data_IF_989313453946
#
_entry.id   IF_989313453946
#
_cell.length_a   1.000
_cell.length_b   1.000
_cell.length_c   1.000
_cell.angle_alpha   90.00
_cell.angle_beta   90.00
_cell.angle_gamma   90.00
#
_symmetry.space_group_name_H-M   'P 1'
#
loop_
_entity.id
_entity.type
_entity.pdbx_description
1 polymer ?
#
# COMPACT_ATOMS: atom_id res chain seq x y z
N UNK A 1 -1.78 42.46 -12.19
CA UNK A 1 -0.72 41.80 -13.38
C UNK A 1 0.31 41.56 -12.25
N UNK A 2 1.41 42.42 -11.89
CA UNK A 2 2.39 42.17 -10.80
C UNK A 2 2.23 41.37 -9.70
N UNK A 3 1.46 41.21 -9.05
CA UNK A 3 0.74 40.82 -7.69
C UNK A 3 0.14 38.77 -8.14
N UNK A 4 -0.17 38.92 -9.26
CA UNK A 4 -0.78 37.59 -9.65
C UNK A 4 1.06 36.65 -10.27
N UNK A 5 1.90 37.61 -10.65
CA UNK A 5 2.84 37.04 -10.97
C UNK A 5 4.05 36.25 -9.81
N UNK A 6 3.95 37.51 -8.84
CA UNK A 6 5.02 37.14 -7.50
C UNK A 6 3.58 35.92 -7.12
N UNK A 7 2.75 35.85 -6.53
CA UNK A 7 2.17 35.03 -6.15
C UNK A 7 2.33 33.71 -6.58
N UNK A 8 1.92 33.63 -8.23
CA UNK A 8 2.55 32.19 -8.46
C UNK A 8 3.42 31.66 -8.93
N UNK A 9 4.35 32.45 -8.85
CA UNK A 9 6.04 32.24 -8.87
C UNK A 9 6.04 31.78 -7.32
N UNK A 10 5.56 32.58 -6.32
CA UNK A 10 6.00 31.73 -4.82
C UNK A 10 5.74 30.79 -4.49
N UNK A 11 4.45 29.89 -5.30
CA UNK A 11 3.68 29.20 -4.80
C UNK A 11 4.65 27.72 -6.13
N UNK A 12 5.39 28.19 -6.70
CA UNK A 12 6.21 27.31 -8.11
C UNK A 12 7.37 27.17 -6.78
N UNK A 13 7.72 27.91 -6.48
CA UNK A 13 9.38 27.74 -5.90
C UNK A 13 8.81 26.86 -4.48
N UNK A 14 8.00 27.27 -3.98
CA UNK A 14 7.71 25.80 -2.50
C UNK A 14 7.27 24.91 -2.89
N UNK A 15 6.51 24.45 -3.57
CA UNK A 15 6.39 23.26 -4.71
C UNK A 15 7.54 22.55 -4.99
N UNK A 16 9.03 23.04 -5.58
CA UNK A 16 9.62 22.89 -5.95
C UNK A 16 10.78 22.41 -4.57
N UNK A 17 10.94 23.17 -3.79
CA UNK A 17 11.01 22.51 -2.10
C UNK A 17 10.46 21.46 -1.69
N UNK A 18 9.17 21.68 -1.75
CA UNK A 18 8.34 20.38 -1.04
C UNK A 18 8.47 19.05 -1.92
N UNK A 19 8.55 18.95 -3.37
CA UNK A 19 9.18 17.95 -4.18
C UNK A 19 11.02 17.50 -4.07
N UNK A 20 11.30 18.35 -3.66
CA UNK A 20 12.87 18.09 -3.52
C UNK A 20 13.34 17.11 -1.98
N UNK A 21 12.39 17.76 -0.87
CA UNK A 21 12.56 17.12 -0.02
C UNK A 21 11.60 16.41 0.49
N UNK A 22 10.65 16.14 0.00
CA UNK A 22 9.37 15.18 0.85
C UNK A 22 9.99 13.66 -0.59
N UNK A 23 9.91 13.55 -1.81
CA UNK A 23 9.92 12.81 -3.21
C UNK A 23 11.90 12.37 -3.41
N UNK A 24 12.43 13.64 -3.68
CA UNK A 24 13.73 13.29 -3.87
C UNK A 24 14.86 12.83 -2.56
N UNK A 25 14.17 13.03 -1.39
CA UNK A 25 15.20 13.31 -0.39
C UNK A 25 16.47 14.28 -0.13
N UNK A 26 16.79 15.38 -0.93
CA UNK A 26 17.58 15.69 -1.55
C UNK A 26 17.16 17.51 -1.16
N UNK A 27 17.15 18.21 -0.49
CA UNK A 27 16.91 19.45 0.18
C UNK A 27 17.94 20.47 -0.35
N UNK A 28 17.41 21.43 -1.34
CA UNK A 28 18.17 22.46 -1.59
C UNK A 28 18.26 23.71 -0.11
N UNK A 29 17.18 23.68 -0.03
CA UNK A 29 17.53 24.51 0.99
C UNK A 29 17.26 24.68 2.78
N UNK A 30 17.84 25.29 3.95
CA UNK A 30 17.27 24.81 4.88
C UNK A 30 16.21 25.10 5.12
N UNK A 31 15.87 23.96 6.23
CA UNK A 31 14.22 24.19 7.08
C UNK A 31 14.05 25.35 7.14
N UNK A 32 14.56 26.73 7.84
CA UNK A 32 14.24 27.69 8.35
C UNK A 32 14.06 28.74 6.71
N UNK A 33 14.72 28.50 6.14
CA UNK A 33 14.66 29.11 4.82
C UNK A 33 13.28 28.81 4.01
N UNK A 34 13.06 27.37 4.47
CA UNK A 34 12.05 26.94 3.83
C UNK A 34 10.41 27.39 4.47
N UNK A 35 10.20 27.39 6.03
CA UNK A 35 9.63 28.23 6.30
C UNK A 35 9.35 29.47 6.27
N UNK A 36 10.38 30.79 6.30
CA UNK A 36 10.30 31.58 5.62
C UNK A 36 9.83 32.37 4.40
N UNK A 37 9.29 30.97 3.42
CA UNK A 37 9.04 31.08 2.43
C UNK A 37 7.75 30.73 2.47
N UNK A 38 6.91 30.06 3.43
CA UNK A 38 6.08 29.49 3.80
C UNK A 38 5.44 30.80 4.21
N UNK A 39 5.92 31.49 5.05
CA UNK A 39 5.57 32.34 5.88
C UNK A 39 5.17 33.57 4.78
N UNK A 40 5.69 33.81 3.68
CA UNK A 40 5.89 35.16 3.02
C UNK A 40 4.83 34.70 2.33
N UNK A 41 4.41 33.23 2.26
CA UNK A 41 3.41 32.94 1.11
C UNK A 41 1.71 33.12 1.91
N UNK A 42 1.51 32.70 3.37
CA UNK A 42 0.59 33.01 4.17
C UNK A 42 0.06 34.47 4.38
N UNK A 43 1.51 35.04 4.09
CA UNK A 43 1.48 37.12 4.56
C UNK A 43 1.14 37.48 3.70
N UNK A 44 1.08 37.23 2.16
CA UNK A 44 0.57 37.73 0.79
C UNK A 44 -0.40 37.29 0.79
N UNK A 45 -1.41 36.05 0.97
CA UNK A 45 -2.19 35.29 1.06
C UNK A 45 -3.68 36.09 1.75
N UNK A 46 -2.61 36.98 3.13
CA UNK A 46 -3.79 37.55 4.17
C UNK A 46 -4.05 39.26 3.25
N UNK A 47 -3.22 39.67 2.80
CA UNK A 47 -2.85 41.07 1.83
C UNK A 47 -3.84 40.97 0.97
N UNK A 48 -3.78 39.95 -0.02
CA UNK A 48 -4.52 39.69 -1.20
C UNK A 48 -5.31 38.08 -1.34
N UNK A 49 -6.61 38.37 -0.27
CA UNK A 49 -7.68 36.94 -0.16
C UNK A 49 -8.14 36.60 -1.59
N UNK A 50 -8.39 37.61 -2.54
CA UNK A 50 -8.86 37.33 -3.86
C UNK A 50 -7.78 36.43 -4.60
N UNK A 51 -6.63 36.37 -4.24
CA UNK A 51 -6.04 35.03 -4.94
C UNK A 51 -5.63 34.08 -4.43
N UNK A 52 -5.97 34.06 -3.27
CA UNK A 52 -5.95 32.69 -2.53
C UNK A 52 -6.84 31.46 -3.60
N UNK A 53 -6.34 30.20 -3.55
CA UNK A 53 -7.08 29.26 -4.78
C UNK A 53 -6.51 27.83 -3.94
N UNK A 54 -7.06 27.17 -4.33
CA UNK A 54 -7.48 25.55 -3.96
C UNK A 54 -5.86 24.68 -3.87
N UNK A 55 -4.93 25.32 -5.10
CA UNK A 55 -4.34 24.51 -5.02
C UNK A 55 -2.47 25.31 -4.94
N UNK A 56 -3.34 26.17 -3.34
CA UNK A 56 -2.15 27.43 -2.73
C UNK A 56 -1.51 25.65 -1.60
N UNK A 57 0.18 25.68 -1.25
CA UNK A 57 0.15 24.99 -0.70
C UNK A 57 -0.24 25.24 0.83
N UNK A 58 -0.80 26.52 0.84
CA UNK A 58 -1.13 26.95 2.15
C UNK A 58 -2.67 26.19 2.47
N UNK A 59 -3.26 25.55 1.79
CA UNK A 59 -5.11 24.83 1.59
C UNK A 59 -4.75 23.68 1.75
N UNK A 60 -3.45 22.81 2.23
CA UNK A 60 -3.45 21.34 2.85
C UNK A 60 -3.95 21.32 3.89
N UNK A 61 -4.41 22.01 4.80
CA UNK A 61 -4.72 21.84 6.10
C UNK A 61 -6.00 22.75 6.67
N UNK A 62 -7.03 22.91 5.71
CA UNK A 62 -8.00 24.09 6.45
C UNK A 62 -9.28 23.36 5.93
N UNK A 63 -9.08 22.10 5.94
CA UNK A 63 -10.73 21.46 5.40
C UNK A 63 -11.19 21.09 6.99
N UNK A 64 -12.72 21.26 7.36
CA UNK A 64 -13.78 20.92 8.02
C UNK A 64 -13.69 19.53 8.29
N UNK A 65 -14.02 18.72 9.34
CA UNK A 65 -13.99 17.47 9.38
C UNK A 65 -15.78 17.30 8.75
N UNK A 66 -15.61 15.85 8.20
CA UNK A 66 -17.03 15.19 7.88
C UNK A 66 -17.02 14.30 8.34
N UNK A 67 -18.84 14.28 8.31
CA UNK A 67 -19.26 13.22 9.23
C UNK A 67 -19.47 11.89 8.29
N UNK A 68 -19.29 11.51 7.63
CA UNK A 68 -19.15 10.30 6.41
C UNK A 68 -18.31 10.28 5.22
N UNK A 69 -17.64 9.40 4.76
CA UNK A 69 -16.92 9.81 3.29
C UNK A 69 -18.04 9.74 2.16
N UNK A 70 -18.08 10.29 0.96
CA UNK A 70 -18.77 10.00 0.04
C UNK A 70 -18.40 8.97 -0.71
N UNK A 71 -19.05 8.32 -1.56
CA UNK A 71 -18.62 7.07 -2.23
C UNK A 71 -18.15 7.87 -4.10
N UNK A 72 -17.22 7.32 -4.12
CA UNK A 72 -16.94 7.32 -5.88
C UNK A 72 -16.94 6.18 -6.59
N UNK A 73 -17.61 6.06 -7.84
CA UNK A 73 -17.36 5.06 -8.71
C UNK A 73 -16.07 5.03 -9.53
N UNK A 74 -15.41 4.17 -9.63
CA UNK A 74 -13.80 3.86 -10.55
C UNK A 74 -14.28 3.78 -11.95
N UNK A 75 -13.78 4.82 -12.57
CA UNK A 75 -13.78 4.98 -14.08
C UNK A 75 -13.00 3.69 -14.48
N UNK A 76 -12.40 3.25 -14.32
CA UNK A 76 -11.59 1.80 -14.30
C UNK A 76 -10.91 1.03 -12.94
N UNK A 77 -11.73 -0.47 -13.26
CA UNK A 77 -11.94 -0.76 -11.80
C UNK A 77 -10.32 -0.92 -11.46
N UNK A 78 -9.76 -0.82 -10.21
CA UNK A 78 -8.82 -1.50 -9.09
C UNK A 78 -9.00 -2.57 -9.22
N UNK A 79 -8.27 -3.13 -10.13
CA UNK A 79 -8.17 -4.89 -10.20
C UNK A 79 -7.07 -5.42 -8.69
N UNK A 80 -6.93 -6.21 -8.29
CA UNK A 80 -6.23 -7.46 -7.41
C UNK A 80 -5.50 -7.56 -8.32
N UNK A 81 -4.28 -8.36 -7.54
CA UNK A 81 -3.29 -9.04 -8.36
C UNK A 81 -3.45 -10.40 -8.00
N UNK A 82 -3.03 -11.80 -9.18
CA UNK A 82 -3.21 -12.98 -8.39
C UNK A 82 -1.27 -13.09 -8.16
N UNK A 83 -1.19 -13.92 -7.21
CA UNK A 83 -0.30 -13.87 -6.43
C UNK A 83 0.44 -15.49 -7.00
N UNK A 84 1.76 -15.83 -6.77
CA UNK A 84 3.01 -16.82 -6.84
C UNK A 84 3.45 -16.88 -5.80
N UNK A 85 3.51 -17.90 -5.07
CA UNK A 85 4.74 -18.43 -4.05
C UNK A 85 6.21 -19.22 -4.84
N UNK A 86 6.02 -19.70 -5.73
CA UNK A 86 7.58 -20.62 -6.17
C UNK A 86 7.46 -20.22 -8.04
N UNK A 87 8.84 -20.73 -7.40
CA UNK A 87 9.48 -20.48 -9.39
C UNK A 87 8.52 -21.13 -10.31
N UNK A 88 7.49 -22.14 -9.73
CA UNK A 88 7.09 -22.85 -10.72
C UNK A 88 5.81 -22.32 -11.15
N UNK A 89 5.17 -22.01 -9.99
CA UNK A 89 3.99 -21.32 -10.23
C UNK A 89 3.98 -19.97 -11.07
N UNK A 90 5.75 -18.97 -10.97
CA UNK A 90 5.66 -17.98 -12.05
C UNK A 90 5.97 -18.33 -13.08
N UNK A 91 6.58 -19.71 -13.31
CA UNK A 91 7.44 -20.45 -14.92
C UNK A 91 5.48 -20.41 -15.53
N UNK A 92 4.66 -21.10 -14.95
CA UNK A 92 3.29 -21.06 -15.67
C UNK A 92 2.37 -19.86 -16.08
N UNK A 93 2.89 -18.45 -15.19
CA UNK A 93 2.06 -17.18 -15.57
C UNK A 93 2.93 -17.31 -17.05
N UNK A 94 4.34 -17.53 -17.02
CA UNK A 94 4.94 -16.53 -18.48
C UNK A 94 4.07 -17.89 -19.29
N UNK A 95 3.89 -18.90 -19.15
CA UNK A 95 3.47 -19.93 -20.23
C UNK A 95 2.05 -19.78 -20.60
N UNK A 96 1.32 -19.12 -19.51
CA UNK A 96 -0.09 -18.45 -19.94
C UNK A 96 0.28 -16.86 -20.86
N UNK A 97 1.62 -16.33 -20.89
CA UNK A 97 1.87 -15.06 -21.49
C UNK A 97 1.75 -15.24 -23.00
N UNK A 98 2.76 -16.84 -22.62
CA UNK A 98 3.52 -16.84 -24.35
C UNK A 98 2.69 -17.26 -25.05
N UNK A 99 1.54 -18.72 -24.41
CA UNK A 99 0.39 -18.84 -25.40
C UNK A 99 -0.55 -18.03 -26.05
N UNK A 100 -0.51 -16.54 -25.14
CA UNK A 100 -1.48 -15.63 -25.90
C UNK A 100 -0.66 -14.69 -26.54
N UNK A 101 0.40 -14.80 -26.65
CA UNK A 101 1.39 -13.59 -26.91
C UNK A 101 2.68 -14.35 -28.38
N UNK A 102 1.57 -15.15 -28.83
CA UNK A 102 2.77 -16.59 -29.83
C UNK A 102 3.22 -15.77 -31.01
N UNK A 103 2.87 -14.31 -31.70
CA UNK A 103 3.33 -13.40 -32.69
C UNK A 103 4.34 -12.40 -31.68
N UNK A 104 4.45 -12.56 -30.44
CA UNK A 104 5.93 -12.06 -29.81
C UNK A 104 7.04 -12.76 -29.33
N UNK A 105 8.38 -12.67 -30.03
CA UNK A 105 9.14 -13.35 -28.93
C UNK A 105 9.92 -12.99 -28.09
N UNK A 106 9.97 -11.31 -27.76
CA UNK A 106 10.47 -11.14 -27.12
C UNK A 106 9.89 -9.82 -26.27
N UNK A 107 9.36 -9.79 -24.91
CA UNK A 107 8.89 -8.51 -24.12
C UNK A 107 9.04 -8.62 -22.82
N UNK A 108 9.43 -7.07 -22.36
CA UNK A 108 10.06 -7.11 -21.28
C UNK A 108 9.15 -6.84 -20.12
N UNK A 109 9.56 -7.06 -19.11
CA UNK A 109 8.81 -6.59 -17.71
C UNK A 109 8.97 -5.98 -17.28
N UNK A 110 7.88 -4.81 -16.61
CA UNK A 110 8.47 -3.85 -15.56
C UNK A 110 8.34 -4.09 -14.40
N UNK A 111 9.46 -4.56 -13.24
CA UNK A 111 9.25 -5.31 -11.76
C UNK A 111 9.35 -4.09 -10.48
N UNK A 112 8.67 -4.24 -9.40
CA UNK A 112 8.46 -3.06 -8.66
C UNK A 112 8.52 -4.24 -7.06
N UNK A 113 8.85 -3.31 -6.17
CA UNK A 113 8.81 -4.07 -4.80
C UNK A 113 7.39 -3.87 -4.89
N UNK A 114 6.48 -4.88 -3.89
CA UNK A 114 5.85 -4.95 -3.71
C UNK A 114 5.07 -4.41 -2.25
N UNK A 115 4.47 -3.09 -2.15
CA UNK A 115 4.63 -2.25 -1.06
C UNK A 115 3.37 -2.34 -0.03
N UNK A 116 3.38 -2.97 1.24
CA UNK A 116 2.39 -3.04 2.16
C UNK A 116 1.37 -1.60 2.46
N UNK A 117 0.81 -1.29 1.94
CA UNK A 117 0.18 -0.23 2.09
C UNK A 117 -1.29 -0.24 2.13
N UNK A 118 -2.21 1.11 1.58
CA UNK A 118 -3.04 1.58 1.63
C UNK A 118 -3.19 1.93 -0.45
N UNK A 119 -4.07 1.22 -0.83
CA UNK A 119 -3.85 1.63 -2.26
C UNK A 119 -5.05 2.71 -2.50
N UNK A 120 -4.76 3.76 -3.13
CA UNK A 120 -5.58 4.34 -3.73
C UNK A 120 -5.76 5.68 -5.35
N UNK A 121 -6.41 5.97 -5.42
CA UNK A 121 -6.23 7.03 -7.21
C UNK A 121 -6.48 8.20 -6.71
N UNK A 122 -5.30 8.92 -7.50
CA UNK A 122 -5.52 10.08 -7.58
C UNK A 122 -5.61 10.95 -8.39
N UNK A 123 -6.73 11.37 -8.87
CA UNK A 123 -7.55 12.11 -9.84
C UNK A 123 -6.56 13.44 -9.98
N UNK A 124 -5.90 13.78 -11.07
CA UNK A 124 -5.38 15.14 -11.52
C UNK A 124 -6.66 15.63 -12.77
N UNK A 125 -6.75 16.89 -12.71
CA UNK A 125 -7.69 18.05 -13.40
C UNK A 125 -6.93 19.39 -14.76
N UNK A 126 -6.49 19.05 -15.27
CA UNK A 126 -5.67 20.56 -15.58
C UNK A 126 -4.43 20.34 -14.90
N UNK A 127 -3.80 19.28 -14.51
CA UNK A 127 -2.32 19.17 -13.57
C UNK A 127 -2.75 19.61 -12.07
N UNK A 128 -3.86 19.94 -11.43
CA UNK A 128 -4.47 20.11 -10.08
C UNK A 128 -5.11 19.09 -9.69
N UNK A 129 -4.80 18.57 -8.44
CA UNK A 129 -5.26 17.61 -7.55
C UNK A 129 -6.73 17.96 -7.21
N UNK A 130 -7.82 17.09 -8.21
CA UNK A 130 -9.28 17.53 -7.64
C UNK A 130 -9.83 16.18 -6.79
N UNK A 131 -9.06 14.97 -7.09
CA UNK A 131 -9.62 14.07 -5.73
C UNK A 131 -8.63 12.75 -5.65
N UNK A 132 -8.67 12.62 -4.72
CA UNK A 132 -8.15 11.17 -3.53
C UNK A 132 -9.21 10.05 -3.52
N UNK A 133 -8.98 8.77 -4.23
CA UNK A 133 -10.39 7.53 -3.98
C UNK A 133 -9.57 6.88 -3.40
N UNK A 134 -10.18 6.14 -1.88
CA UNK A 134 -9.69 4.47 -1.77
C UNK A 134 -10.05 3.81 -2.74
N UNK A 135 -9.31 2.50 -2.68
CA UNK A 135 -9.32 1.53 -3.82
C UNK A 135 -10.81 0.55 -3.49
N UNK A 136 -11.63 0.96 -2.17
CA UNK A 136 -12.50 0.23 -1.94
C UNK A 136 -12.42 -1.35 -2.21
N UNK A 137 -14.17 -1.71 -3.09
CA UNK A 137 -14.51 -3.02 -3.62
C UNK A 137 -13.68 -3.24 -4.95
N UNK A 138 -12.68 -2.37 -5.66
CA UNK A 138 -12.17 -2.35 -6.85
C UNK A 138 -13.23 -1.72 -7.48
N UNK A 139 -14.53 -1.29 -7.33
CA UNK A 139 -15.35 -0.75 -7.98
C UNK A 139 -15.58 0.65 -7.70
N UNK A 140 -16.07 0.59 -6.79
CA UNK A 140 -16.29 2.00 -5.63
C UNK A 140 -15.15 1.91 -4.22
N UNK A 141 -14.96 3.36 -4.51
CA UNK A 141 -14.29 3.40 -2.74
C UNK A 141 -14.63 4.71 -2.35
N UNK A 142 -14.02 4.97 -1.14
CA UNK A 142 -14.33 6.77 -0.38
C UNK A 142 -13.54 7.81 -0.82
N UNK A 143 -14.41 9.28 -1.13
CA UNK A 143 -13.56 10.04 -1.45
C UNK A 143 -13.34 11.03 -0.12
N UNK A 144 -11.55 10.81 -0.40
CA UNK A 144 -10.40 10.78 0.98
C UNK A 144 -9.97 12.06 0.34
N UNK A 145 -10.27 12.83 -0.34
CA UNK A 145 -9.79 14.28 -1.16
C UNK A 145 -9.26 14.84 -0.57
N UNK A 146 -9.59 15.50 1.42
CA UNK A 146 -9.40 16.48 2.00
C UNK A 146 -7.91 15.68 2.82
N UNK A 147 -8.24 14.57 3.13
CA UNK A 147 -6.52 13.93 3.52
C UNK A 147 -5.86 13.54 2.89
N UNK A 148 -5.98 13.22 1.53
CA UNK A 148 -5.16 13.36 0.51
C UNK A 148 -4.18 14.50 0.51
N UNK A 149 -4.78 15.15 0.53
CA UNK A 149 -4.50 16.70 0.67
C UNK A 149 -3.33 17.36 1.41
N UNK A 150 -3.38 16.39 2.58
CA UNK A 150 -2.53 16.56 3.64
C UNK A 150 -0.97 15.78 3.13
N UNK A 151 -1.08 15.05 2.98
CA UNK A 151 0.28 14.23 2.50
C UNK A 151 1.11 14.70 2.11
N UNK A 152 2.18 14.98 2.38
CA UNK A 152 3.16 16.28 1.79
C UNK A 152 3.99 15.74 0.60
N UNK A 153 4.00 14.12 0.45
CA UNK A 153 4.55 13.72 -1.04
C UNK A 153 3.73 13.93 -1.96
N UNK A 154 2.28 13.82 -1.92
CA UNK A 154 1.53 14.33 -2.70
C UNK A 154 1.37 16.06 -3.77
N UNK A 155 1.68 16.27 -4.62
CA UNK A 155 1.67 17.43 -5.51
C UNK A 155 0.41 17.27 -5.32
N UNK A 156 -0.08 19.18 -5.07
CA UNK A 156 -1.15 19.21 -5.24
C UNK A 156 -1.48 19.84 -6.85
N UNK A 157 -0.26 20.46 -7.00
CA UNK A 157 -0.37 20.77 -8.73
C UNK A 157 1.22 19.99 -9.31
N UNK A 158 0.75 19.58 -10.56
CA UNK A 158 1.69 18.45 -11.60
C UNK A 158 2.90 19.80 -11.53
N UNK A 159 4.36 19.24 -11.12
CA UNK A 159 4.80 20.42 -11.85
C UNK A 159 5.81 20.42 -13.57
N UNK A 160 5.39 21.28 -14.13
CA UNK A 160 5.94 21.50 -15.70
C UNK A 160 7.03 20.73 -15.58
N UNK A 161 6.69 20.35 -16.58
CA UNK A 161 7.81 19.25 -17.65
C UNK A 161 8.26 19.74 -18.93
N UNK A 162 9.28 19.73 -19.21
CA UNK A 162 10.11 19.60 -20.55
C UNK A 162 9.66 18.41 -21.55
N UNK A 163 9.64 17.17 -20.89
CA UNK A 163 9.28 16.17 -21.39
C UNK A 163 7.81 15.49 -22.00
N UNK A 164 6.81 16.56 -21.72
CA UNK A 164 5.37 16.05 -21.86
C UNK A 164 4.53 17.60 -20.94
N UNK A 165 3.88 17.84 -22.35
CA UNK A 165 2.19 18.64 -21.57
C UNK A 165 1.51 17.70 -20.31
N UNK A 166 1.24 18.36 -19.50
CA UNK A 166 0.35 18.07 -18.50
C UNK A 166 -1.08 17.82 -18.97
N UNK A 167 -1.39 16.70 -18.89
CA UNK A 167 -2.65 15.86 -19.69
C UNK A 167 -3.78 16.39 -18.91
N UNK A 168 -4.89 16.78 -19.59
CA UNK A 168 -6.40 17.18 -19.13
C UNK A 168 -6.79 16.60 -17.86
N UNK A 169 -6.62 15.02 -18.36
CA UNK A 169 -7.23 13.97 -16.94
C UNK A 169 -6.22 12.93 -16.78
N UNK A 170 -5.66 12.93 -15.66
CA UNK A 170 -4.32 11.83 -15.49
C UNK A 170 -4.95 11.50 -13.94
N UNK A 171 -5.22 10.18 -14.49
CA UNK A 171 -5.48 9.35 -13.04
C UNK A 171 -4.38 8.34 -12.76
N UNK A 172 -3.48 8.33 -11.17
CA UNK A 172 -2.19 7.66 -10.74
C UNK A 172 -3.01 6.69 -10.00
N UNK A 173 -2.41 5.81 -9.80
CA UNK A 173 -2.88 4.41 -8.98
C UNK A 173 -1.63 4.51 -8.33
N UNK A 174 -1.21 4.29 -6.73
CA UNK A 174 -0.35 4.14 -5.99
C UNK A 174 -0.80 3.51 -4.46
N UNK A 175 -0.01 3.40 -3.72
CA UNK A 175 0.16 3.24 -2.53
C UNK A 175 0.33 3.79 -1.33
N UNK A 176 -0.59 4.37 -0.23
CA UNK A 176 0.20 5.14 0.82
C UNK A 176 0.78 4.36 1.96
N UNK A 177 2.14 4.57 1.99
CA UNK A 177 2.17 3.82 3.12
C UNK A 177 3.00 4.63 4.14
N UNK A 178 3.71 4.47 5.36
CA UNK A 178 4.77 4.69 6.59
C UNK A 178 5.80 4.08 6.46
N UNK A 179 7.17 4.89 6.36
CA UNK A 179 8.34 4.19 6.80
C UNK A 179 8.47 3.50 8.01
N UNK A 180 9.40 2.43 8.65
CA UNK A 180 9.66 1.52 8.95
C UNK A 180 10.03 2.69 10.83
N UNK A 181 10.91 3.57 10.20
CA UNK A 181 11.72 4.02 11.11
C UNK A 181 9.76 5.48 11.33
N UNK A 182 9.57 5.99 11.05
CA UNK A 182 7.99 6.73 11.27
C UNK A 182 7.09 6.29 12.25
N UNK A 183 6.87 4.66 11.67
CA UNK A 183 6.08 4.05 12.18
C UNK A 183 6.17 3.27 13.94
N UNK A 184 7.59 3.43 13.88
CA UNK A 184 8.22 2.97 15.26
C UNK A 184 7.93 4.25 15.94
N UNK A 185 8.48 5.75 15.59
CA UNK A 185 8.30 6.82 15.93
C UNK A 185 6.73 6.98 16.47
N UNK A 186 6.14 7.03 15.65
CA UNK A 186 4.38 7.32 15.59
C UNK A 186 3.83 6.27 16.78
N UNK A 187 4.37 5.00 17.07
CA UNK A 187 4.01 4.51 18.22
C UNK A 187 4.86 4.63 19.19
N UNK A 188 5.96 4.67 19.14
CA UNK A 188 6.34 5.63 20.43
C UNK A 188 5.66 6.22 21.17
N UNK A 189 5.05 7.23 20.24
CA UNK A 189 4.26 8.74 20.64
C UNK A 189 2.79 8.29 21.48
N UNK A 190 2.50 7.37 20.55
CA UNK A 190 1.11 6.52 20.68
C UNK A 190 1.47 6.33 22.69
N UNK A 191 2.16 5.40 23.04
CA UNK A 191 2.33 4.78 24.45
C UNK A 191 2.24 5.79 25.30
N UNK A 192 3.29 6.90 24.61
CA UNK A 192 3.96 7.91 25.37
C UNK A 192 2.41 9.20 25.77
N UNK A 193 1.40 9.10 24.94
CA UNK A 193 -0.01 9.68 24.99
C UNK A 193 -0.94 9.20 25.42
N UNK A 194 -1.20 7.30 25.75
CA UNK A 194 -2.07 6.54 25.96
C UNK A 194 -3.01 6.48 24.62
N UNK A 195 -2.69 6.76 23.59
CA UNK A 195 -2.94 6.66 21.79
C UNK A 195 -3.26 4.97 22.30
N UNK A 196 -4.39 4.80 20.87
CA UNK A 196 -4.39 3.68 20.40
C UNK A 196 -2.43 3.12 19.17
N UNK A 197 -1.90 2.00 20.20
CA UNK A 197 -1.02 1.49 19.47
C UNK A 197 -1.15 0.69 17.75
N UNK A 198 -0.17 1.16 16.44
CA UNK A 198 -0.84 0.44 15.34
C UNK A 198 0.07 -1.16 15.26
N UNK A 199 -0.55 -2.03 15.14
CA UNK A 199 -0.16 -3.27 14.64
C UNK A 199 1.25 -3.50 13.79
N UNK A 200 0.30 -3.11 12.73
CA UNK A 200 1.79 -2.91 11.42
C UNK A 200 1.50 -1.53 10.82
N UNK A 201 2.54 -1.07 9.83
CA UNK A 201 3.10 0.24 8.93
C UNK A 201 1.68 -0.16 8.02
N UNK A 202 0.88 -1.07 7.57
CA UNK A 202 0.12 -1.37 6.42
C UNK A 202 -1.33 -0.77 7.57
N UNK A 203 -1.65 -1.38 8.57
CA UNK A 203 -2.57 -0.80 9.46
C UNK A 203 -2.74 0.56 9.91
N UNK A 204 -1.44 1.24 10.33
CA UNK A 204 -0.84 2.08 10.72
C UNK A 204 -1.27 3.39 9.01
N UNK A 205 -0.80 3.02 8.16
CA UNK A 205 -1.41 3.90 6.84
C UNK A 205 -2.99 3.72 6.72
N UNK A 206 -3.52 2.48 6.36
CA UNK A 206 -4.74 2.31 6.40
C UNK A 206 -5.90 3.53 7.27
N UNK A 207 -5.62 3.17 8.88
CA UNK A 207 -6.74 3.83 9.67
C UNK A 207 -6.12 5.35 9.88
N UNK A 208 -4.91 5.78 9.61
CA UNK A 208 -4.49 7.39 9.39
C UNK A 208 -5.11 8.16 8.68
N UNK A 209 -5.09 7.25 6.90
CA UNK A 209 -5.78 7.47 6.20
C UNK A 209 -7.30 7.92 5.93
N UNK A 210 -8.02 7.00 6.92
CA UNK A 210 -9.50 7.35 6.76
C UNK A 210 -10.22 7.81 7.92
N UNK A 211 -9.15 9.30 8.42
CA UNK A 211 -9.87 10.15 9.38
C UNK A 211 -10.96 10.97 9.06
N UNK A 212 -12.16 11.16 9.68
CA UNK A 212 -12.79 12.04 9.36
C UNK A 212 -12.72 13.54 9.65
N UNK A 213 -11.79 13.86 10.66
CA UNK A 213 -10.59 14.95 10.22
C UNK A 213 -9.43 14.92 9.94
N UNK A 214 -8.93 15.94 8.87
CA UNK A 214 -7.94 15.99 8.26
C UNK A 214 -6.90 16.10 8.90
N UNK A 215 -6.98 16.89 9.81
CA UNK A 215 -6.16 17.34 10.88
C UNK A 215 -5.63 16.55 11.48
N UNK A 216 -6.30 15.11 11.99
CA UNK A 216 -5.42 14.13 12.33
C UNK A 216 -4.70 13.31 11.06
N UNK A 217 -5.30 13.23 9.97
CA UNK A 217 -4.29 12.88 8.78
C UNK A 217 -3.24 13.64 8.80
N UNK A 218 -3.11 14.74 9.29
CA UNK A 218 -1.92 15.79 8.48
C UNK A 218 -1.00 15.98 9.44
N UNK A 219 -0.77 15.08 10.62
CA UNK A 219 -0.50 14.17 12.00
C UNK A 219 0.32 13.47 11.92
N UNK A 220 -0.39 12.55 10.79
CA UNK A 220 0.29 11.18 10.81
C UNK A 220 1.46 11.26 9.46
N UNK A 221 3.19 10.71 9.77
CA UNK A 221 3.89 10.51 8.57
C UNK A 221 3.62 10.07 7.42
N UNK A 222 2.39 9.68 6.42
CA UNK A 222 1.90 9.22 5.51
C UNK A 222 3.04 9.67 4.42
N UNK A 223 3.52 8.66 3.39
CA UNK A 223 3.60 8.88 1.84
C UNK A 223 3.07 8.22 1.05
N UNK A 224 3.05 9.03 -0.11
CA UNK A 224 2.59 8.02 -1.49
C UNK A 224 3.81 7.76 -2.12
N UNK A 225 3.26 6.31 -3.03
CA UNK A 225 4.05 6.30 -4.25
C UNK A 225 3.36 5.30 -5.17
N UNK A 226 3.80 6.31 -6.49
CA UNK A 226 2.92 5.48 -7.52
C UNK A 226 3.23 4.40 -8.39
N UNK A 227 2.05 3.56 -8.71
CA UNK A 227 2.89 2.13 -8.95
C UNK A 227 1.56 1.90 -10.27
N UNK A 228 0.89 2.87 -10.73
CA UNK A 228 -0.34 2.62 -11.97
C UNK A 228 -0.77 3.46 -12.49
N UNK A 229 -1.20 3.24 -13.89
CA UNK A 229 -1.82 4.10 -14.58
C UNK A 229 -4.01 4.08 -14.24
N UNK A 230 -4.46 5.00 -14.10
CA UNK A 230 -6.03 4.76 -14.44
C UNK A 230 -6.49 5.03 -15.41
N UNK A 231 -7.61 6.03 -15.51
CA UNK A 231 -7.73 6.77 -16.93
C UNK A 231 -7.07 7.87 -16.98
N UNK A 232 -6.48 7.88 -18.38
CA UNK A 232 -6.18 9.54 -18.82
C UNK A 232 -6.55 9.45 -20.57
N UNK A 233 -6.29 11.01 -20.53
CA UNK A 233 -7.26 11.85 -21.44
C UNK A 233 -6.21 12.54 -21.90
N UNK A 234 -5.72 13.19 -22.94
CA UNK A 234 -4.69 14.47 -23.89
C UNK A 234 -3.48 13.86 -23.66
N UNK A 235 -3.07 12.72 -23.10
CA UNK A 235 -1.79 11.93 -23.18
C UNK A 235 -1.87 10.35 -23.45
N UNK A 236 -0.81 9.75 -24.19
CA UNK A 236 -0.15 8.03 -24.30
C UNK A 236 0.75 7.76 -24.00
N UNK A 237 0.71 7.05 -23.25
CA UNK A 237 2.09 6.34 -22.64
C UNK A 237 2.53 4.98 -23.41
N UNK A 238 3.35 4.73 -24.14
CA UNK A 238 3.95 3.31 -24.82
C UNK A 238 4.20 2.28 -23.60
N UNK A 239 5.00 2.33 -22.40
CA UNK A 239 5.17 1.45 -21.50
C UNK A 239 5.07 2.07 -19.98
N UNK A 240 5.01 1.01 -19.73
CA UNK A 240 5.64 1.54 -17.52
C UNK A 240 6.42 2.48 -17.78
N UNK A 241 7.79 1.78 -18.07
CA UNK A 241 8.94 2.30 -18.19
C UNK A 241 8.98 3.91 -18.42
N UNK A 242 8.36 4.50 -19.39
CA UNK A 242 7.82 5.92 -19.62
C UNK A 242 6.60 6.27 -18.88
N UNK A 243 5.62 5.35 -18.99
CA UNK A 243 5.12 6.41 -17.85
C UNK A 243 5.17 6.57 -16.49
N UNK A 244 6.27 5.47 -15.73
CA UNK A 244 6.89 6.17 -14.57
C UNK A 244 8.27 6.89 -14.76
N UNK A 245 8.64 7.45 -15.85
CA UNK A 245 9.49 8.61 -16.64
C UNK A 245 9.09 10.02 -16.29
N UNK A 246 7.89 10.17 -16.70
CA UNK A 246 6.63 11.07 -17.31
C UNK A 246 6.36 11.41 -15.61
N UNK A 247 5.89 10.12 -14.75
CA UNK A 247 5.59 10.62 -13.77
C UNK A 247 6.41 11.45 -12.80
N UNK A 248 7.59 10.87 -12.81
CA UNK A 248 8.72 11.38 -11.86
C UNK A 248 9.17 12.91 -12.39
N UNK A 249 8.89 13.37 -13.62
CA UNK A 249 9.19 14.56 -14.03
C UNK A 249 7.89 15.60 -13.93
N UNK A 250 6.95 15.00 -13.71
CA UNK A 250 5.09 15.77 -12.98
C UNK A 250 5.72 15.85 -11.44
N UNK A 251 6.43 15.89 -11.30
CA UNK A 251 6.45 15.63 -9.66
C UNK A 251 5.98 14.55 -8.91
N UNK A 252 5.39 13.36 -9.44
CA UNK A 252 4.71 12.05 -8.49
C UNK A 252 5.78 11.32 -8.17
N UNK A 253 5.84 10.70 -7.38
CA UNK A 253 6.74 9.93 -6.15
C UNK A 253 6.88 8.29 -6.98
N UNK A 254 8.17 7.99 -7.57
CA UNK A 254 8.24 6.54 -8.02
C UNK A 254 8.99 5.45 -7.29
N UNK A 255 9.15 4.84 -7.29
CA UNK A 255 9.90 3.93 -6.73
C UNK A 255 11.38 3.62 -7.47
N UNK A 256 12.36 4.19 -6.43
CA UNK A 256 13.52 3.90 -7.28
C UNK A 256 14.32 2.39 -7.38
N UNK A 257 13.68 1.31 -6.60
CA UNK A 257 14.01 0.09 -7.21
C UNK A 257 13.39 -0.28 -8.64
N UNK A 258 12.13 0.21 -8.61
CA UNK A 258 11.92 -0.16 -9.95
C UNK A 258 12.42 -0.27 -11.24
N UNK A 259 12.56 -1.75 -11.73
CA UNK A 259 13.36 -1.86 -12.62
C UNK A 259 12.51 -2.47 -13.66
N UNK A 260 12.97 -2.36 -15.57
CA UNK A 260 12.89 -2.87 -16.44
C UNK A 260 13.46 -4.55 -16.73
N UNK A 261 13.38 -5.58 -16.77
CA UNK A 261 14.09 -6.61 -17.21
C UNK A 261 13.74 -7.00 -18.46
N UNK A 262 14.25 -8.12 -18.86
CA UNK A 262 13.64 -9.34 -19.99
C UNK A 262 13.53 -10.79 -19.08
N UNK A 263 12.73 -11.42 -19.85
CA UNK A 263 11.69 -12.85 -19.45
C UNK A 263 11.63 -12.98 -18.19
N UNK A 264 11.68 -14.36 -17.53
CA UNK A 264 11.44 -15.26 -16.42
C UNK A 264 12.52 -14.51 -15.72
N UNK A 265 13.67 -15.32 -16.12
CA UNK A 265 15.08 -15.21 -15.35
C UNK A 265 15.60 -13.68 -14.70
N UNK A 266 15.48 -12.90 -15.54
CA UNK A 266 15.19 -11.34 -15.04
C UNK A 266 14.35 -11.10 -14.03
N UNK A 267 13.48 -11.19 -13.98
CA UNK A 267 12.23 -11.21 -12.95
C UNK A 267 12.85 -12.06 -11.85
N UNK A 268 13.58 -13.08 -11.83
CA UNK A 268 13.99 -13.69 -10.98
C UNK A 268 15.00 -13.27 -10.00
N UNK A 269 15.59 -12.69 -10.63
CA UNK A 269 16.95 -12.33 -10.36
C UNK A 269 16.24 -11.27 -9.73
N UNK A 270 15.89 -9.98 -9.97
CA UNK A 270 15.22 -8.83 -9.70
C UNK A 270 14.46 -9.39 -8.23
N UNK A 271 13.50 -10.43 -8.12
CA UNK A 271 13.18 -10.67 -6.60
C UNK A 271 14.13 -11.15 -5.51
N UNK A 272 15.19 -12.12 -6.23
CA UNK A 272 16.41 -12.23 -5.32
C UNK A 272 17.03 -11.18 -4.88
N UNK A 273 17.40 -10.62 -5.25
CA UNK A 273 17.98 -9.22 -5.43
C UNK A 273 16.95 -7.98 -4.13
N UNK A 274 16.03 -7.84 -4.40
CA UNK A 274 14.74 -7.22 -3.32
C UNK A 274 14.60 -8.25 -2.13
N UNK A 275 14.73 -9.38 -1.94
CA UNK A 275 14.74 -10.46 -1.16
C UNK A 275 15.53 -9.83 -0.18
N UNK A 276 17.29 -10.16 -0.80
CA UNK A 276 18.16 -10.52 -0.16
C UNK A 276 18.11 -8.92 0.39
N UNK A 277 17.87 -7.98 0.15
CA UNK A 277 18.05 -6.34 0.64
C UNK A 277 16.33 -6.29 1.88
N UNK A 278 15.80 -6.73 1.62
CA UNK A 278 14.50 -6.07 2.25
C UNK A 278 14.82 -5.70 3.35
N UNK A 279 15.47 -6.34 4.24
CA UNK A 279 15.57 -5.21 5.71
C UNK A 279 16.13 -4.13 5.56
N UNK A 280 17.01 -3.48 4.79
CA UNK A 280 17.61 -1.77 4.45
C UNK A 280 16.56 -1.02 3.51
N UNK A 281 15.11 -1.98 2.87
CA UNK A 281 14.50 -1.47 2.73
C UNK A 281 13.67 -0.30 3.56
N UNK A 282 13.12 0.77 3.39
CA UNK A 282 12.81 1.83 4.35
C UNK A 282 11.28 1.76 4.54
N UNK A 283 10.68 0.98 4.00
CA UNK A 283 8.73 0.71 3.92
C UNK A 283 8.97 -0.91 4.16
N UNK A 284 7.54 -1.15 4.01
CA UNK A 284 8.00 -2.68 4.41
C UNK A 284 6.79 -3.24 2.98
N UNK A 285 7.18 -4.68 2.26
CA UNK A 285 6.77 -5.19 1.11
C UNK A 285 6.78 -6.50 1.63
N UNK A 286 6.13 -7.07 0.77
CA UNK A 286 5.18 -8.42 0.88
C UNK A 286 5.65 -9.16 -0.45
N UNK A 287 6.47 -8.59 -1.20
CA UNK A 287 7.33 -9.42 -2.40
C UNK A 287 7.41 -8.14 -3.31
N UNK A 288 7.47 -8.87 -4.74
CA UNK A 288 7.63 -8.54 -6.03
C UNK A 288 6.28 -8.54 -6.61
N UNK A 289 5.58 -7.39 -7.61
CA UNK A 289 5.21 -7.47 -8.50
C UNK A 289 5.96 -7.41 -10.08
N UNK A 290 5.79 -8.42 -10.94
CA UNK A 290 5.90 -8.31 -12.24
C UNK A 290 4.54 -7.83 -13.31
N UNK A 291 4.78 -6.71 -14.04
CA UNK A 291 4.22 -6.52 -15.46
C UNK A 291 4.48 -6.13 -16.41
N UNK A 292 4.08 -6.43 -17.57
CA UNK A 292 4.18 -6.97 -18.74
C UNK A 292 4.27 -5.25 -19.27
N UNK A 293 5.77 -4.71 -19.96
CA UNK A 293 6.19 -3.41 -19.83
C UNK A 293 5.16 -2.61 -20.78
N UNK A 294 4.53 -3.01 -22.47
CA UNK A 294 4.20 -2.24 -23.63
C UNK A 294 2.46 -2.56 -22.99
N UNK A 295 1.99 -1.24 -23.13
CA UNK A 295 0.57 -0.92 -22.53
C UNK A 295 -0.68 -2.03 -23.82
N UNK A 296 0.28 -2.13 -25.09
CA UNK A 296 -0.28 -2.58 -26.58
C UNK A 296 -0.22 -3.80 -26.07
N UNK A 297 0.28 -4.70 -24.90
CA UNK A 297 0.36 -5.97 -24.90
C UNK A 297 -0.48 -6.39 -24.04
N UNK A 298 -0.18 -5.26 -22.65
CA UNK A 298 -1.39 -5.48 -21.62
C UNK A 298 -2.61 -5.20 -21.85
N UNK A 299 -3.27 -4.47 -23.32
CA UNK A 299 -4.85 -4.58 -23.48
C UNK A 299 -4.49 -6.02 -24.51
N UNK A 300 -3.48 -6.54 -25.20
CA UNK A 300 -3.87 -7.62 -25.84
C UNK A 300 -3.79 -8.88 -25.00
N UNK A 301 -3.31 -8.94 -23.66
CA UNK A 301 -3.57 -10.03 -23.01
C UNK A 301 -5.44 -9.88 -21.98
N UNK A 302 -5.48 -8.50 -21.92
CA UNK A 302 -6.36 -8.38 -21.24
C UNK A 302 -6.63 -8.71 -19.84
N UNK A 303 -7.75 -8.52 -19.19
CA UNK A 303 -8.37 -8.64 -17.84
C UNK A 303 -8.84 -9.70 -17.46
N UNK A 304 -9.07 -10.61 -16.21
CA UNK A 304 -10.35 -11.55 -16.14
C UNK A 304 -11.34 -10.72 -14.81
N UNK A 305 -12.35 -11.33 -14.09
CA UNK A 305 -12.99 -10.47 -13.27
C UNK A 305 -12.11 -10.17 -11.73
N UNK A 306 -11.02 -10.50 -11.36
CA UNK A 306 -10.52 -9.99 -10.32
C UNK A 306 -9.04 -8.95 -10.65
N UNK A 307 -8.97 -9.65 -11.63
CA UNK A 307 -6.72 -9.72 -12.19
C UNK A 307 -6.28 -9.38 -13.17
N UNK A 308 -5.44 -8.26 -13.34
CA UNK A 308 -4.98 -8.35 -15.17
C UNK A 308 -4.33 -9.60 -15.52
N UNK A 309 -4.22 -10.39 -16.33
CA UNK A 309 -3.38 -11.27 -17.25
C UNK A 309 -2.35 -10.78 -17.25
N UNK A 310 -1.73 -9.53 -17.14
CA UNK A 310 -0.16 -8.72 -17.43
C UNK A 310 0.39 -8.85 -16.55
N UNK A 311 -0.22 -9.30 -15.08
CA UNK A 311 0.75 -8.62 -14.03
C UNK A 311 0.61 -10.12 -12.93
N UNK A 312 1.30 -10.06 -12.37
CA UNK A 312 1.48 -11.06 -11.36
C UNK A 312 2.25 -10.41 -9.98
N UNK A 313 1.88 -11.35 -8.50
CA UNK A 313 2.60 -10.32 -7.57
C UNK A 313 3.33 -11.85 -6.75
N UNK A 314 4.61 -12.05 -6.86
CA UNK A 314 5.52 -13.13 -6.34
C UNK A 314 5.96 -12.55 -4.85
N UNK A 315 5.11 -13.30 -4.27
CA UNK A 315 4.93 -12.97 -2.65
C UNK A 315 6.64 -13.97 -2.42
N UNK A 316 7.04 -13.31 -0.86
CA UNK A 316 7.79 -13.69 -0.07
C UNK A 316 7.74 -14.89 0.49
N UNK A 317 8.55 -15.78 0.85
CA UNK A 317 7.69 -16.89 2.02
C UNK A 317 7.74 -15.93 3.21
N UNK A 318 6.44 -16.80 3.52
CA UNK A 318 6.05 -16.29 4.73
C UNK A 318 6.94 -16.68 6.00
N UNK A 319 6.88 -15.75 6.99
CA UNK A 319 7.81 -15.60 7.91
C UNK A 319 6.89 -16.91 8.75
N UNK A 320 7.83 -17.45 9.54
CA UNK A 320 7.32 -18.69 10.61
C UNK A 320 8.10 -18.86 12.04
N UNK A 321 7.13 -18.58 12.75
CA UNK A 321 7.29 -18.86 14.44
C UNK A 321 7.37 -19.82 14.77
N UNK A 322 8.17 -20.51 15.85
CA UNK A 322 7.88 -21.35 16.87
C UNK A 322 7.03 -21.02 18.37
N UNK A 323 6.06 -21.70 18.47
CA UNK A 323 5.47 -21.18 20.10
C UNK A 323 4.29 -22.20 20.06
N UNK A 324 4.01 -22.32 21.92
CA UNK A 324 3.64 -23.31 22.81
C UNK A 324 1.63 -22.74 22.01
N UNK A 325 0.94 -23.84 22.27
CA UNK A 325 -0.30 -23.60 22.72
C UNK A 325 -1.05 -23.79 24.01
N UNK A 326 -1.17 -22.07 24.56
CA UNK A 326 -2.13 -22.15 26.12
C UNK A 326 -3.24 -22.61 26.27
N UNK A 327 -3.91 -22.77 25.27
CA UNK A 327 -5.21 -23.00 25.66
C UNK A 327 -6.34 -23.30 23.66
N UNK A 328 -7.07 -24.06 23.56
CA UNK A 328 -7.78 -23.86 22.79
C UNK A 328 -9.52 -23.50 23.05
N UNK A 329 -10.21 -22.32 22.45
CA UNK A 329 -11.62 -21.78 22.74
C UNK A 329 -12.17 -22.11 21.86
N UNK A 330 -13.14 -21.59 21.53
CA UNK A 330 -14.25 -21.83 20.62
C UNK A 330 -14.94 -20.70 20.49
N UNK A 331 -15.05 -20.13 19.58
CA UNK A 331 -15.78 -18.73 19.20
C UNK A 331 -17.03 -18.87 18.32
N UNK A 332 -17.97 -18.10 18.50
CA UNK A 332 -19.67 -18.43 17.95
C UNK A 332 -19.40 -17.25 16.76
N UNK A 333 -19.65 -17.23 15.64
CA UNK A 333 -19.45 -16.45 14.06
C UNK A 333 -21.20 -15.83 14.59
N UNK A 334 -21.27 -14.78 13.78
CA UNK A 334 -22.92 -13.86 13.76
C UNK A 334 -23.44 -14.66 13.06
N UNK A 335 -22.82 -15.70 12.25
CA UNK A 335 -23.81 -16.91 11.70
C UNK A 335 -24.12 -18.21 12.42
N UNK A 336 -23.08 -18.36 13.47
CA UNK A 336 -23.62 -19.19 14.36
C UNK A 336 -22.63 -20.39 14.01
N UNK A 337 -21.56 -20.11 13.33
CA UNK A 337 -20.31 -20.83 12.80
C UNK A 337 -19.37 -21.27 14.24
N UNK A 338 -18.89 -22.03 14.76
CA UNK A 338 -18.59 -22.45 15.77
C UNK A 338 -16.95 -22.43 14.88
N UNK A 339 -16.18 -21.69 15.60
CA UNK A 339 -14.62 -21.60 14.62
C UNK A 339 -13.65 -21.80 16.28
N UNK A 340 -12.58 -22.67 16.06
CA UNK A 340 -11.69 -23.25 16.97
C UNK A 340 -10.42 -22.03 17.09
N UNK A 341 -9.75 -21.46 17.76
CA UNK A 341 -8.95 -19.97 17.77
C UNK A 341 -7.95 -21.00 18.98
N UNK A 342 -6.54 -21.53 18.38
CA UNK A 342 -5.33 -21.39 19.70
C UNK A 342 -5.04 -20.40 20.35
N UNK A 343 -5.45 -19.94 21.82
CA UNK A 343 -4.50 -19.37 22.14
C UNK A 343 -2.86 -19.97 22.57
N UNK A 344 -2.09 -19.10 22.06
CA UNK A 344 -0.53 -19.18 21.75
C UNK A 344 0.47 -18.08 22.97
N UNK A 345 1.60 -18.96 23.37
CA UNK A 345 2.50 -17.80 23.82
C UNK A 345 2.62 -16.98 23.35
N UNK A 346 2.76 -15.87 23.43
CA UNK A 346 2.92 -14.43 22.32
C UNK A 346 4.81 -14.73 21.79
N UNK A 347 4.06 -14.32 20.32
CA UNK A 347 5.57 -14.33 19.97
C UNK A 347 5.82 -13.71 18.52
N UNK A 348 6.84 -13.15 18.50
CA UNK A 348 6.89 -11.91 16.79
C UNK A 348 6.83 -13.11 15.62
N UNK A 349 6.07 -13.11 14.96
CA UNK A 349 6.04 -13.43 12.99
C UNK A 349 5.60 -12.49 12.25
N UNK A 350 6.09 -12.01 11.46
CA UNK A 350 5.73 -11.21 10.19
C UNK A 350 5.54 -9.91 10.64
N UNK A 351 6.52 -9.78 11.80
CA UNK A 351 6.40 -7.76 12.16
C UNK A 351 5.31 -7.25 13.47
N UNK A 352 4.75 -8.39 13.25
CA UNK A 352 3.29 -8.39 14.72
C UNK A 352 3.56 -9.56 15.78
N UNK A 353 3.04 -8.94 17.03
CA UNK A 353 2.84 -10.41 17.97
C UNK A 353 2.07 -11.10 17.92
N UNK A 354 1.96 -12.22 17.97
CA UNK A 354 0.63 -13.42 17.81
C UNK A 354 0.83 -13.87 19.00
N UNK A 355 -0.87 -13.94 19.83
CA UNK A 355 -1.10 -14.58 20.71
C UNK A 355 -2.24 -15.39 20.11
N UNK A 356 -3.08 -15.43 19.38
CA UNK A 356 -4.21 -16.14 19.07
C UNK A 356 -4.09 -16.57 17.66
N UNK A 357 -4.59 -17.59 17.54
CA UNK A 357 -4.54 -18.22 15.95
C UNK A 357 -5.46 -19.00 15.78
N UNK A 358 -6.39 -18.66 14.51
CA UNK A 358 -7.40 -19.94 14.12
C UNK A 358 -7.10 -21.23 13.42
N UNK A 359 -7.67 -21.74 13.92
CA UNK A 359 -7.56 -23.17 13.31
C UNK A 359 -8.81 -23.35 12.26
N UNK A 360 -9.87 -22.47 11.67
CA UNK A 360 -10.33 -22.58 10.56
C UNK A 360 -11.86 -22.99 10.54
N UNK A 361 -12.09 -24.53 11.30
CA UNK A 361 -13.09 -25.42 11.16
C UNK A 361 -12.68 -26.37 12.10
N UNK A 362 -13.29 -27.37 12.26
CA UNK A 362 -13.94 -28.74 13.00
C UNK A 362 -12.59 -29.32 12.36
N UNK A 363 -13.11 -29.84 10.73
CA UNK A 363 -12.05 -30.26 10.36
C UNK A 363 -10.94 -30.65 10.28
N UNK A 364 -10.34 -28.76 10.33
CA UNK A 364 -8.65 -28.68 10.31
C UNK A 364 -8.17 -28.79 11.43
N UNK A 365 -9.03 -28.82 12.89
CA UNK A 365 -8.61 -29.27 14.22
C UNK A 365 -8.81 -30.43 14.83
N UNK A 366 -9.74 -31.43 13.81
CA UNK A 366 -9.07 -33.23 13.72
C UNK A 366 -7.97 -33.37 12.92
N UNK A 367 -7.79 -32.60 11.87
CA UNK A 367 -6.81 -33.15 10.74
C UNK A 367 -5.42 -32.47 11.55
N UNK A 368 -5.15 -31.09 12.12
CA UNK A 368 -4.05 -30.95 12.92
C UNK A 368 -3.59 -31.61 14.40
N UNK A 369 -4.58 -31.86 14.94
CA UNK A 369 -5.14 -33.06 16.28
C UNK A 369 -4.07 -32.17 17.39
N UNK A 370 -5.00 -30.45 17.75
CA UNK A 370 -3.76 -29.56 18.22
C UNK A 370 -3.72 -30.16 20.01
N UNK A 371 -2.90 -30.27 20.49
CA UNK A 371 -2.81 -30.41 22.30
C UNK A 371 -2.87 -29.11 23.07
N UNK A 372 -3.05 -29.03 24.16
CA UNK A 372 -2.73 -27.78 25.26
C UNK A 372 -1.19 -28.35 25.24
N UNK A 373 -0.69 -27.18 25.25
CA UNK A 373 1.05 -27.59 25.63
C UNK A 373 1.84 -28.15 24.24
N UNK A 374 1.07 -27.87 22.96
CA UNK A 374 1.86 -28.41 22.02
C UNK A 374 2.69 -26.89 21.37
N UNK A 375 4.26 -27.89 21.37
CA UNK A 375 5.06 -26.92 20.05
C UNK A 375 4.47 -26.65 18.52
N UNK A 376 4.14 -25.32 18.36
CA UNK A 376 3.70 -25.42 16.84
C UNK A 376 4.23 -24.25 16.20
N UNK A 377 4.78 -24.44 14.68
CA UNK A 377 5.06 -23.59 13.89
C UNK A 377 3.23 -22.92 13.71
N UNK A 378 3.99 -21.60 13.46
CA UNK A 378 3.07 -20.79 12.89
C UNK A 378 3.69 -19.75 11.87
N UNK A 379 2.59 -19.34 10.76
CA UNK A 379 2.69 -17.84 9.82
C UNK A 379 1.49 -17.25 9.58
N UNK A 380 2.29 -16.32 9.15
CA UNK A 380 1.24 -15.19 9.11
C UNK A 380 0.75 -15.90 7.66
N UNK A 381 -0.69 -16.32 6.90
CA UNK A 381 -1.07 -16.39 5.64
C UNK A 381 -1.17 -15.19 5.01
N UNK A 382 -0.30 -14.66 4.20
CA UNK A 382 -0.61 -13.44 2.94
C UNK A 382 -0.42 -11.86 3.99
N UNK A 383 0.27 -12.34 5.29
CA UNK A 383 0.96 -10.97 6.13
C UNK A 383 -0.36 -10.83 6.94
N UNK A 384 -1.62 -11.27 7.03
CA UNK A 384 -2.72 -10.48 8.00
C UNK A 384 -3.21 -11.69 8.81
N UNK A 385 -3.27 -13.29 8.32
CA UNK A 385 -4.21 -13.86 9.58
C UNK A 385 -3.52 -15.05 10.05
N UNK A 386 -2.77 -15.35 11.67
CA UNK A 386 -2.22 -16.22 11.77
C UNK A 386 -2.57 -17.57 11.61
N UNK A 387 -1.62 -18.72 11.12
CA UNK A 387 -2.33 -19.91 10.88
C UNK A 387 -1.31 -21.24 11.56
N UNK A 388 -1.55 -21.90 11.91
CA UNK A 388 -0.64 -23.21 12.40
C UNK A 388 -0.40 -24.07 11.51
N UNK A 389 0.70 -24.36 10.93
CA UNK A 389 0.87 -25.19 9.32
C UNK A 389 1.21 -26.79 10.38
N UNK A 390 1.67 -27.00 11.32
CA UNK A 390 2.66 -27.95 12.01
C UNK A 390 2.56 -27.82 13.24
N UNK A 391 2.33 -29.23 14.13
CA UNK A 391 2.79 -29.42 15.13
C UNK A 391 4.44 -30.10 15.32
N UNK A 392 4.82 -29.79 15.82
CA UNK A 392 5.79 -30.37 16.60
C UNK A 392 5.63 -31.66 17.24
N UNK A 393 5.75 -32.90 16.94
CA UNK A 393 5.26 -34.04 17.61
C UNK A 393 6.62 -34.34 18.81
N UNK A 394 7.14 -34.10 17.73
CA UNK A 394 8.80 -34.64 18.84
C UNK A 394 8.84 -33.61 20.51
N UNK A 395 8.01 -32.91 20.06
CA UNK A 395 8.22 -31.37 21.42
C UNK A 395 6.97 -31.89 22.14
N UNK A 396 5.62 -32.60 21.40
CA UNK A 396 4.57 -33.12 22.30
C UNK A 396 4.95 -33.42 23.97
N UNK A 397 4.02 -32.57 25.05
CA UNK A 397 3.83 -33.21 26.27
C UNK A 397 3.63 -34.79 26.78
N UNK A 398 4.31 -35.46 27.43
CA UNK A 398 3.61 -36.93 27.73
C UNK A 398 2.32 -36.64 27.93
N UNK A 399 2.18 -36.07 29.11
CA UNK A 399 0.42 -35.47 29.70
C UNK A 399 0.16 -34.75 28.91
N UNK A 400 -0.58 -35.10 27.54
CA UNK A 400 -1.78 -33.87 26.85
C UNK A 400 -3.08 -34.27 25.83
N UNK A 401 -4.05 -33.59 26.36
CA UNK A 401 -5.38 -34.42 26.23
C UNK A 401 -5.46 -33.83 24.56
N UNK A 402 -6.69 -34.82 24.05
CA UNK A 402 -7.66 -34.19 22.73
C UNK A 402 -8.25 -33.10 23.36
N UNK A 403 -8.49 -32.27 22.15
CA UNK A 403 -9.70 -31.00 22.85
C UNK A 403 -10.98 -31.82 22.37
N UNK A 404 -11.60 -31.74 23.60
CA UNK A 404 -13.37 -31.74 23.52
C UNK A 404 -13.91 -30.71 22.56
N UNK A 405 -14.81 -31.38 21.06
CA UNK A 405 -15.48 -30.63 20.64
C UNK A 405 -17.22 -30.06 21.51
N UNK A 406 -17.32 -28.72 21.50
CA UNK A 406 -18.75 -28.94 21.91
C UNK A 406 -19.95 -29.07 22.13
N UNK A 407 -20.63 -29.73 22.52
CA UNK A 407 -21.63 -30.36 21.82
C UNK A 407 -23.12 -28.97 22.05
N UNK A 408 -22.89 -27.99 23.02
CA UNK A 408 -23.79 -27.21 23.22
C UNK A 408 -23.08 -25.62 22.80
N UNK A 409 -24.17 -24.48 22.52
CA UNK A 409 -22.93 -23.29 21.87
C UNK A 409 -22.16 -23.28 22.66
N UNK A 410 -21.31 -22.49 23.39
CA UNK A 410 -20.35 -21.99 24.35
C UNK A 410 -21.11 -20.36 24.66
N UNK A 411 -21.93 -20.00 23.55
CA UNK A 411 -22.23 -18.74 24.03
C UNK A 411 -23.48 -18.39 24.57
N UNK A 412 -24.69 -19.69 24.70
CA UNK A 412 -26.00 -19.31 24.82
C UNK A 412 -26.63 -20.67 25.51
N UNK A 413 -25.08 -22.16 25.63
CA UNK A 413 -25.97 -23.19 26.08
C UNK A 413 -27.31 -24.14 24.96
#
# INVERSE_FOLDING_TARGET
MESHLKYDNLKEVIRKHDYRYYVLDDPEISDIEYDNLFRELIAFEKDFPQLLNTDSPTQRVGIKPVSSFKTYEHKRQMLSLSNVFSKTELEDFFKRIQKRMMDVDDYDFYCEPKMDGAAISLIFENGILTRGVTRGDGTTGEDITSNVKTIKSIPQKLLKSSSMEIPPYLEIRGEIYISKINFERLNKNAIHSDDKVFANPRNAASGSLRQLDPKITSKRPLSFMAHGLGEVRGAEFKSLEALFLNLANLGLPVNKLNKKVKGIDGCIDYYENILANRGSIPFDIDGVVYKINQFSYQEKLGEISRSPRWAIAHKFPAEEATTLIEEINFQVGRTGILTPVARLKPVKVGGVIVSNCTLHNIDELQRLDPRIGDTVVIRRAGDVIPQIIKIIESKRPAESFSIDIPRLCPACN
#
